data_IF_163435881712
#
_entry.id   IF_163435881712
#
_cell.length_a   1.000
_cell.length_b   1.000
_cell.length_c   1.000
_cell.angle_alpha   90.00
_cell.angle_beta   90.00
_cell.angle_gamma   90.00
#
_symmetry.space_group_name_H-M   'P 1'
#
loop_
_entity.id
_entity.type
_entity.pdbx_description
1 polymer ?
#
# COMPACT_ATOMS: atom_id res chain seq x y z
N UNK A 1 -26.30 -20.14 21.26
CA UNK A 1 -25.68 -19.78 20.03
C UNK A 1 -26.01 -18.51 20.03
N UNK A 2 -24.02 -17.98 20.26
CA UNK A 2 -23.49 -16.70 20.09
C UNK A 2 -22.94 -16.34 19.18
N UNK A 3 -23.20 -15.34 18.90
CA UNK A 3 -22.65 -14.37 17.98
C UNK A 3 -21.22 -14.29 17.60
N UNK A 4 -20.67 -15.23 17.82
CA UNK A 4 -19.00 -14.94 18.25
C UNK A 4 -18.23 -15.89 17.34
N UNK A 5 -18.80 -17.17 17.38
CA UNK A 5 -17.62 -18.27 16.72
C UNK A 5 -17.56 -18.43 15.26
N UNK A 6 -17.33 -17.13 15.10
CA UNK A 6 -17.07 -17.11 13.40
C UNK A 6 -15.86 -15.59 13.58
N UNK A 7 -15.40 -15.39 14.44
CA UNK A 7 -14.38 -14.21 14.54
C UNK A 7 -13.00 -15.33 15.27
N UNK A 8 -12.09 -15.28 14.48
CA UNK A 8 -10.38 -15.91 14.52
C UNK A 8 -9.93 -15.35 16.16
N UNK A 9 -9.70 -15.89 17.05
CA UNK A 9 -9.08 -15.49 18.00
C UNK A 9 -7.87 -14.51 17.53
N UNK A 10 -7.80 -13.87 19.00
CA UNK A 10 -6.58 -12.77 18.69
C UNK A 10 -5.11 -13.42 19.11
N UNK A 11 -4.79 -14.64 18.61
CA UNK A 11 -3.37 -15.25 19.10
C UNK A 11 -2.77 -14.72 17.76
N UNK A 12 -1.43 -14.53 17.81
CA UNK A 12 -0.44 -14.38 16.63
C UNK A 12 -0.62 -15.26 15.66
N UNK A 13 -0.70 -14.87 14.26
CA UNK A 13 -1.13 -15.41 12.99
C UNK A 13 -0.51 -14.47 11.94
N UNK A 14 0.50 -15.44 10.88
CA UNK A 14 1.29 -15.22 10.00
C UNK A 14 0.53 -14.89 9.02
N UNK A 15 0.23 -14.04 8.37
CA UNK A 15 -0.26 -13.39 6.98
C UNK A 15 0.45 -13.09 6.20
N UNK A 16 0.10 -13.92 5.05
CA UNK A 16 0.30 -13.11 3.11
C UNK A 16 -0.09 -11.92 3.03
N UNK A 17 0.40 -10.69 3.06
CA UNK A 17 -1.10 -9.53 2.39
C UNK A 17 -0.19 -9.61 1.10
N UNK A 18 -0.83 -9.53 0.24
CA UNK A 18 -1.00 -9.15 -1.55
C UNK A 18 -1.64 -7.91 -1.38
N UNK A 19 -0.39 -6.41 -1.82
CA UNK A 19 -0.60 -5.17 -2.38
C UNK A 19 -0.98 -4.96 -3.23
N UNK A 20 -2.03 -4.56 -4.40
CA UNK A 20 -2.27 -4.29 -5.49
C UNK A 20 -2.11 -2.63 -5.70
N UNK A 21 -1.04 -2.28 -6.40
CA UNK A 21 -0.90 -0.84 -6.82
C UNK A 21 -1.26 -0.34 -8.06
N UNK A 22 -2.53 0.09 -8.29
CA UNK A 22 -3.00 -0.18 -9.76
C UNK A 22 -2.22 1.76 -10.56
N UNK A 23 -2.49 2.85 -10.08
CA UNK A 23 -1.94 4.15 -10.40
C UNK A 23 -2.55 4.91 -9.81
N UNK A 24 -1.75 5.97 -9.46
CA UNK A 24 -2.75 7.47 -8.80
C UNK A 24 -2.65 8.43 -9.97
N UNK A 25 -3.32 9.31 -9.63
CA UNK A 25 -3.95 10.41 -10.04
C UNK A 25 -3.96 11.50 -9.41
N UNK A 26 -3.45 12.71 -10.38
CA UNK A 26 -3.22 14.12 -9.90
C UNK A 26 -2.30 14.12 -8.88
N UNK A 27 -0.81 13.52 -8.58
CA UNK A 27 0.40 14.12 -7.89
C UNK A 27 0.62 15.09 -7.40
N UNK A 28 0.77 15.86 -6.41
CA UNK A 28 1.30 17.28 -6.42
C UNK A 28 2.63 16.94 -7.18
N UNK A 29 3.09 18.11 -8.59
CA UNK A 29 4.19 18.50 -8.75
C UNK A 29 5.48 18.35 -7.63
N UNK A 30 6.54 18.15 -7.78
CA UNK A 30 7.75 17.94 -7.10
C UNK A 30 8.82 18.66 -7.66
N UNK A 31 9.20 18.50 -8.94
CA UNK A 31 9.76 19.39 -10.13
C UNK A 31 9.50 20.47 -10.11
N UNK A 32 10.19 21.03 -10.86
CA UNK A 32 10.88 22.57 -11.53
C UNK A 32 9.90 22.65 -12.35
N UNK A 33 9.86 21.58 -13.52
CA UNK A 33 9.32 21.30 -14.91
C UNK A 33 7.89 21.14 -14.67
N UNK A 34 7.20 21.01 -13.63
CA UNK A 34 5.76 20.65 -13.25
C UNK A 34 4.84 19.54 -13.00
N UNK A 35 5.96 18.43 -13.02
CA UNK A 35 5.87 16.83 -12.85
C UNK A 35 6.58 16.32 -11.89
N UNK A 36 6.68 15.08 -11.96
CA UNK A 36 7.29 14.10 -10.58
C UNK A 36 7.63 12.89 -11.18
N UNK A 37 9.02 12.30 -10.76
CA UNK A 37 9.28 10.60 -11.27
C UNK A 37 8.99 9.67 -10.41
N UNK A 38 7.60 9.67 -10.33
CA UNK A 38 6.75 9.03 -8.80
C UNK A 38 7.62 7.70 -8.60
N UNK A 39 7.33 6.47 -7.77
CA UNK A 39 7.43 5.45 -7.25
C UNK A 39 6.84 5.10 -5.97
N UNK A 40 7.02 3.82 -5.37
CA UNK A 40 6.05 3.18 -4.37
C UNK A 40 6.56 2.87 -3.05
N UNK A 41 6.39 3.23 -2.02
CA UNK A 41 7.14 2.65 -0.91
C UNK A 41 5.88 1.86 -0.23
N UNK A 42 5.80 0.51 -0.03
CA UNK A 42 5.15 -0.22 1.23
C UNK A 42 5.77 -0.75 2.27
N UNK A 43 5.11 -0.60 3.17
CA UNK A 43 5.76 -0.80 4.67
C UNK A 43 4.27 -1.51 5.42
N UNK A 44 4.93 -2.56 5.98
CA UNK A 44 4.29 -3.49 6.94
C UNK A 44 4.72 -4.16 8.10
N UNK A 45 4.29 -3.67 9.33
CA UNK A 45 5.54 -3.65 10.15
C UNK A 45 6.78 -3.59 10.11
N UNK A 46 8.03 -4.45 10.55
CA UNK A 46 9.54 -4.21 10.42
C UNK A 46 9.38 -4.27 8.98
N UNK A 47 8.66 -5.02 7.77
CA UNK A 47 9.21 -5.24 6.24
C UNK A 47 8.69 -3.65 5.63
N UNK A 48 9.81 -3.40 4.92
CA UNK A 48 9.93 -2.37 3.90
C UNK A 48 9.87 -2.62 2.51
N UNK A 49 9.40 -2.40 1.47
CA UNK A 49 9.56 -2.92 0.11
C UNK A 49 9.76 -1.46 -0.69
N UNK A 50 10.61 -0.85 -1.51
CA UNK A 50 10.83 0.56 -2.35
C UNK A 50 10.91 -0.22 -3.70
N UNK A 51 10.21 0.41 -4.34
CA UNK A 51 9.82 -0.01 -5.97
C UNK A 51 10.67 1.46 -6.40
N UNK A 52 12.00 1.49 -5.87
CA UNK A 52 12.73 3.00 -6.58
C UNK A 52 13.19 2.87 -7.87
N UNK A 53 14.14 1.28 -7.82
CA UNK A 53 14.61 1.11 -9.34
C UNK A 53 13.36 1.33 -11.07
N UNK A 54 11.79 1.67 -9.84
CA UNK A 54 10.84 1.48 -11.00
C UNK A 54 9.97 2.54 -11.37
N UNK A 55 10.63 3.73 -10.61
CA UNK A 55 9.69 5.10 -11.07
C UNK A 55 9.81 5.03 -11.94
N UNK A 56 8.56 6.06 -12.22
CA UNK A 56 7.89 6.55 -13.55
C UNK A 56 8.25 7.95 -14.02
N UNK A 57 9.08 8.35 -14.96
CA UNK A 57 9.58 9.56 -15.24
C UNK A 57 8.35 10.55 -15.81
N UNK A 58 8.64 11.69 -15.05
CA UNK A 58 7.35 13.35 -15.11
C UNK A 58 5.73 13.06 -15.47
N UNK A 59 5.83 12.16 -14.65
CA UNK A 59 4.29 11.98 -14.47
C UNK A 59 3.63 12.03 -13.36
N UNK A 60 2.81 12.65 -13.37
CA UNK A 60 1.39 13.34 -12.25
C UNK A 60 0.40 12.14 -12.17
N UNK A 61 0.49 11.47 -13.15
CA UNK A 61 -0.66 10.36 -13.17
C UNK A 61 -0.29 9.35 -13.56
N UNK A 62 0.91 8.24 -12.73
CA UNK A 62 1.16 6.96 -12.81
C UNK A 62 0.76 6.01 -12.42
N UNK A 63 0.85 4.84 -14.05
CA UNK A 63 0.52 3.11 -13.60
C UNK A 63 1.09 2.48 -13.54
N UNK A 64 0.97 2.47 -12.23
CA UNK A 64 2.07 1.49 -11.86
C UNK A 64 1.97 -0.49 -12.07
N UNK A 65 0.69 -0.67 -11.93
CA UNK A 65 0.00 -1.53 -12.72
C UNK A 65 0.91 -3.18 -11.46
N UNK A 66 1.41 -3.27 -10.40
CA UNK A 66 2.26 -3.98 -9.62
C UNK A 66 1.56 -4.77 -8.83
N UNK A 67 1.63 -5.59 -8.54
CA UNK A 67 1.27 -6.43 -6.84
C UNK A 67 2.62 -6.70 -6.09
N UNK A 68 2.75 -6.71 -4.85
CA UNK A 68 3.71 -6.44 -3.82
C UNK A 68 2.95 -7.49 -2.92
N UNK A 69 3.89 -8.47 -2.50
CA UNK A 69 3.70 -9.72 -1.17
C UNK A 69 4.81 -9.35 -0.27
N UNK A 70 3.92 -8.89 0.98
CA UNK A 70 4.55 -8.49 2.53
C UNK A 70 4.32 -10.02 3.49
N UNK A 71 5.03 -10.50 3.80
CA UNK A 71 4.29 -11.38 5.09
C UNK A 71 4.49 -10.57 6.81
N UNK A 72 3.44 -10.58 7.23
CA UNK A 72 3.63 -9.90 8.44
C UNK A 72 3.00 -10.93 9.52
N UNK A 73 2.57 -10.49 10.60
CA UNK A 73 1.91 -11.16 12.15
C UNK A 73 1.33 -10.45 12.61
N UNK A 74 0.21 -10.92 12.93
CA UNK A 74 -1.16 -9.99 13.38
C UNK A 74 -1.50 -10.50 15.07
N UNK A 75 -1.93 -9.46 15.76
CA UNK A 75 -2.26 -8.54 15.39
C UNK A 75 -0.96 -7.23 15.26
N UNK A 76 0.31 -7.59 15.59
CA UNK A 76 1.30 -6.73 16.22
C UNK A 76 1.91 -6.06 15.03
N UNK A 77 1.81 -6.32 13.52
CA UNK A 77 1.94 -6.18 12.40
C UNK A 77 0.83 -5.41 11.54
N UNK A 78 -0.23 -4.71 11.53
CA UNK A 78 -1.10 -4.58 10.86
C UNK A 78 -1.37 -3.16 10.21
N UNK A 79 -0.50 -2.41 10.85
CA UNK A 79 -0.65 -1.20 9.85
C UNK A 79 0.28 -1.00 8.87
N UNK A 80 -0.57 -1.21 7.55
CA UNK A 80 0.01 -0.92 6.51
C UNK A 80 0.36 0.84 5.85
N UNK A 81 1.01 1.15 5.96
CA UNK A 81 1.46 1.73 5.13
C UNK A 81 2.15 1.83 3.46
N UNK A 82 1.17 2.66 2.38
CA UNK A 82 1.46 3.09 1.02
C UNK A 82 1.83 4.18 1.08
N UNK A 83 2.68 4.58 0.57
CA UNK A 83 3.81 6.38 0.30
C UNK A 83 3.97 5.96 -1.17
N UNK A 84 3.87 7.04 -1.84
CA UNK A 84 4.59 7.71 -2.85
C UNK A 84 5.84 8.87 -2.65
N UNK A 85 7.02 8.13 -3.55
CA UNK A 85 7.92 9.37 -3.47
C UNK A 85 7.97 10.13 -4.74
N UNK A 86 8.60 10.94 -5.21
CA UNK A 86 9.55 11.44 -6.01
C UNK A 86 10.61 11.39 -5.92
N UNK A 87 11.32 10.69 -7.22
CA UNK A 87 12.75 9.91 -7.54
C UNK A 87 13.25 11.68 -7.77
N UNK A 88 14.61 11.80 -6.83
CA UNK A 88 15.79 12.93 -7.43
C UNK A 88 16.66 12.28 -7.68
N UNK A 89 17.85 12.60 -8.96
CA UNK A 89 18.48 12.77 -9.69
C UNK A 89 19.82 12.98 -8.58
N UNK A 90 19.31 14.02 -7.87
CA UNK A 90 20.44 14.85 -6.61
C UNK A 90 20.03 15.12 -5.52
N UNK A 91 20.23 14.92 -4.10
CA UNK A 91 19.49 14.84 -3.05
C UNK A 91 18.79 13.58 -2.58
N UNK A 92 18.15 14.02 -1.56
CA UNK A 92 16.86 13.03 -1.06
C UNK A 92 15.21 12.66 -1.72
N UNK A 93 14.93 11.96 -2.26
CA UNK A 93 13.67 11.53 -2.88
C UNK A 93 12.12 11.98 -1.69
N UNK A 94 11.87 13.03 -2.33
CA UNK A 94 10.24 13.38 -1.99
C UNK A 94 9.64 12.77 -1.50
N UNK A 95 8.89 12.67 -0.55
CA UNK A 95 7.59 12.30 0.06
C UNK A 95 6.59 13.26 -0.79
N UNK A 96 5.69 12.73 -1.61
CA UNK A 96 4.51 12.81 -2.03
C UNK A 96 3.73 12.98 -1.03
N UNK A 97 3.17 11.69 -0.80
CA UNK A 97 1.95 11.51 -0.07
C UNK A 97 1.90 10.14 0.74
N UNK A 98 1.49 9.83 1.46
CA UNK A 98 1.03 8.42 2.15
C UNK A 98 -0.20 8.05 2.86
N UNK A 99 -0.58 6.73 3.11
CA UNK A 99 -2.07 6.32 3.53
C UNK A 99 -1.66 5.32 4.50
N UNK A 100 -2.36 5.13 5.09
CA UNK A 100 -2.17 4.39 6.01
C UNK A 100 -3.30 3.27 6.77
N UNK A 101 -3.33 2.01 6.51
CA UNK A 101 -4.41 1.11 6.20
C UNK A 101 -4.35 0.34 7.44
N UNK A 102 -5.34 0.42 8.75
CA UNK A 102 -5.39 -0.89 9.49
C UNK A 102 -5.84 -2.21 8.50
N UNK A 103 -5.35 -3.03 8.79
CA UNK A 103 -5.59 -4.29 8.02
C UNK A 103 -6.12 -5.64 9.65
N UNK A 104 -5.80 -5.27 10.90
CA UNK A 104 -6.48 -5.97 12.03
C UNK A 104 -7.88 -5.41 11.64
N UNK A 105 -8.60 -4.86 11.70
CA UNK A 105 -9.74 -4.17 11.64
C UNK A 105 -10.67 -4.55 10.50
N UNK A 106 -9.36 -4.94 9.14
CA UNK A 106 -10.48 -5.58 8.30
C UNK A 106 -10.64 -7.03 7.97
N UNK A 107 -9.02 -7.95 8.85
CA UNK A 107 -9.45 -9.31 8.96
C UNK A 107 -10.02 -10.11 9.88
N UNK A 108 -10.57 -9.31 11.17
CA UNK A 108 -10.78 -9.43 11.97
C UNK A 108 -12.75 -9.15 12.04
N UNK A 109 -13.00 -8.47 10.78
CA UNK A 109 -14.47 -8.04 10.59
C UNK A 109 -15.14 -9.27 9.75
N UNK A 110 -16.62 -9.05 10.43
CA UNK A 110 -17.37 -10.07 9.65
C UNK A 110 -17.71 -10.48 8.23
N UNK A 111 -17.36 -9.36 7.66
CA UNK A 111 -16.88 -9.13 6.25
C UNK A 111 -15.41 -9.30 5.49
N UNK A 112 -14.60 -10.30 6.16
CA UNK A 112 -13.24 -10.39 5.83
C UNK A 112 -12.47 -9.30 5.40
N UNK A 113 -11.54 -9.46 4.67
CA UNK A 113 -10.16 -8.37 4.25
C UNK A 113 -10.91 -8.25 2.47
N UNK A 114 -11.81 -8.92 2.13
CA UNK A 114 -12.58 -8.79 1.09
C UNK A 114 -13.45 -7.53 0.82
N UNK A 115 -13.68 -6.99 1.92
CA UNK A 115 -14.47 -5.49 1.68
C UNK A 115 -13.58 -4.60 1.25
N UNK A 116 -14.19 -3.93 -0.38
CA UNK A 116 -13.53 -3.01 -1.25
C UNK A 116 -12.76 -3.15 -2.28
N UNK A 117 -12.61 -4.59 -2.20
CA UNK A 117 -12.00 -5.02 -3.28
C UNK A 117 -12.82 -5.01 -4.82
N UNK A 118 -12.62 -4.04 -5.66
CA UNK A 118 -13.64 -4.20 -6.85
C UNK A 118 -13.03 -6.14 -7.28
N UNK A 119 -14.27 -6.56 -7.89
CA UNK A 119 -13.90 -8.00 -8.62
C UNK A 119 -13.76 -7.57 -9.93
N UNK A 120 -13.71 -6.62 -10.36
CA UNK A 120 -12.78 -6.15 -12.00
C UNK A 120 -11.90 -4.40 -12.10
N UNK A 121 -10.99 -4.77 -12.17
CA UNK A 121 -10.64 -3.36 -12.35
C UNK A 121 -10.97 -3.10 -13.91
N UNK A 122 -11.19 -2.18 -14.60
CA UNK A 122 -11.58 -1.38 -15.52
C UNK A 122 -10.27 -0.49 -15.68
N UNK A 123 -9.52 -0.28 -16.65
CA UNK A 123 -8.37 0.80 -16.91
C UNK A 123 -10.06 1.54 -18.10
#
# INVERSE_FOLDING_TARGET
MGMFQSIPHNDPINVLVRVYVVRATDLHPADINGKADPYVVIKLGRSEVKDKENYISKQLNPVFGKSFDIEATFPMESMLTVSVYDWDLVGTDDLIGETKIDLENRFYSKYRATCGISSNYSV
#
